data_IF_716919053293
#
_entry.id   IF_716919053293
#
_cell.length_a   1.000
_cell.length_b   1.000
_cell.length_c   1.000
_cell.angle_alpha   90.00
_cell.angle_beta   90.00
_cell.angle_gamma   90.00
#
_symmetry.space_group_name_H-M   'P 1'
#
loop_
_entity.id
_entity.type
_entity.pdbx_description
1 polymer ?
#
# COMPACT_ATOMS: atom_id res chain seq x y z
N UNK A 1 11.03 -13.19 23.63
CA UNK A 1 10.41 -14.05 22.51
C UNK A 1 9.18 -12.71 22.35
N UNK A 2 9.46 -12.40 20.72
CA UNK A 2 8.23 -11.43 20.58
C UNK A 2 7.37 -11.57 19.35
N UNK A 3 6.21 -12.79 19.78
CA UNK A 3 5.56 -12.97 18.33
C UNK A 3 4.46 -11.66 17.78
N UNK A 4 4.12 -11.73 16.40
CA UNK A 4 2.81 -11.52 15.95
C UNK A 4 2.43 -9.49 15.69
N UNK A 5 3.55 -9.21 15.14
CA UNK A 5 3.01 -8.15 13.83
C UNK A 5 3.49 -8.10 12.97
N UNK A 6 4.50 -9.69 12.62
CA UNK A 6 4.83 -10.02 10.95
C UNK A 6 4.24 -10.57 10.02
N UNK A 7 3.55 -10.00 9.42
CA UNK A 7 3.99 -10.17 7.87
C UNK A 7 3.38 -9.19 6.67
N UNK A 8 2.64 -7.74 7.39
CA UNK A 8 1.80 -7.01 5.76
C UNK A 8 3.22 -6.26 5.40
N UNK A 9 4.52 -6.40 5.50
CA UNK A 9 5.25 -6.02 4.91
C UNK A 9 6.12 -6.19 2.99
N UNK A 10 5.16 -4.93 2.53
CA UNK A 10 5.59 -5.80 1.05
C UNK A 10 6.76 -5.07 0.53
N UNK A 11 7.85 -5.68 -0.53
CA UNK A 11 8.43 -4.93 -1.23
C UNK A 11 8.58 -5.23 -2.50
N UNK A 12 8.79 -4.10 -3.03
CA UNK A 12 8.88 -3.81 -4.45
C UNK A 12 9.52 -2.97 -4.79
N UNK A 13 10.39 -2.52 -6.29
CA UNK A 13 11.22 -1.81 -6.52
C UNK A 13 12.67 -0.82 -6.04
N UNK A 14 12.40 -1.33 -4.87
CA UNK A 14 13.14 -1.32 -3.95
C UNK A 14 12.59 -0.76 -2.68
N UNK A 15 11.44 -0.13 -2.69
CA UNK A 15 10.72 -0.11 -1.43
C UNK A 15 10.09 -0.98 -0.74
N UNK A 16 9.61 -0.60 0.84
CA UNK A 16 9.32 -1.05 1.77
C UNK A 16 8.57 -0.64 2.01
N UNK A 17 7.25 -1.45 1.95
CA UNK A 17 5.75 -0.75 2.36
C UNK A 17 5.36 -1.69 3.68
N UNK A 18 5.32 -1.03 4.94
CA UNK A 18 4.81 -1.53 6.22
C UNK A 18 3.46 -1.08 6.47
N UNK A 19 2.30 -2.23 6.20
CA UNK A 19 1.19 -1.77 6.23
C UNK A 19 0.71 -1.83 7.98
N UNK A 20 1.52 -2.49 8.82
CA UNK A 20 1.08 -2.25 10.71
C UNK A 20 1.79 -0.99 10.96
N UNK A 21 2.82 -0.23 10.56
CA UNK A 21 3.18 0.92 10.86
C UNK A 21 2.64 2.25 9.63
N UNK A 22 1.93 1.76 8.89
CA UNK A 22 1.33 2.80 7.67
C UNK A 22 2.68 3.71 6.87
N UNK A 23 3.56 2.83 6.92
CA UNK A 23 4.44 3.66 6.32
C UNK A 23 5.41 3.31 5.13
N UNK A 24 5.52 4.00 4.46
CA UNK A 24 7.33 3.41 3.01
C UNK A 24 8.30 4.09 3.26
N UNK A 25 9.16 2.96 3.05
CA UNK A 25 10.55 3.24 3.29
C UNK A 25 10.91 3.13 1.57
N UNK A 26 11.82 4.04 1.40
CA UNK A 26 12.70 3.82 -0.15
C UNK A 26 13.87 3.25 0.16
N UNK A 27 14.89 3.75 -0.56
CA UNK A 27 16.31 2.39 -0.59
C UNK A 27 16.98 3.50 0.31
N UNK A 28 17.34 4.63 0.33
CA UNK A 28 17.59 5.88 1.26
C UNK A 28 17.04 6.23 2.41
N UNK A 29 15.64 6.65 2.53
CA UNK A 29 15.39 7.33 3.23
C UNK A 29 13.56 6.71 3.33
N UNK A 30 12.90 7.18 4.48
CA UNK A 30 11.34 7.43 4.78
C UNK A 30 10.45 8.08 4.03
N UNK A 31 9.60 7.57 2.80
CA UNK A 31 8.79 8.53 2.11
C UNK A 31 7.16 8.50 2.87
N UNK A 32 6.81 9.73 3.09
CA UNK A 32 5.56 10.48 3.40
C UNK A 32 4.63 10.52 1.85
N UNK A 33 3.77 9.71 2.27
CA UNK A 33 2.54 9.42 1.18
C UNK A 33 1.50 10.39 1.97
N UNK A 34 0.70 10.37 0.55
CA UNK A 34 -0.62 11.50 0.84
C UNK A 34 -1.39 10.06 1.06
N UNK A 35 -2.06 10.25 1.63
CA UNK A 35 -3.63 9.27 2.47
C UNK A 35 -4.01 8.63 1.25
N UNK A 36 -4.25 9.41 0.32
CA UNK A 36 -5.09 7.90 -0.79
C UNK A 36 -3.94 7.43 -1.75
N UNK A 37 -2.99 8.16 -1.58
CA UNK A 37 -1.39 7.47 -2.56
C UNK A 37 -1.03 6.06 -2.07
N UNK A 38 -0.85 6.29 -0.40
CA UNK A 38 -1.12 5.10 0.50
C UNK A 38 -2.02 3.89 0.56
N UNK A 39 -3.27 4.29 0.54
CA UNK A 39 -4.02 3.49 0.14
C UNK A 39 -4.48 3.00 -1.06
N UNK A 40 -4.11 3.29 -2.07
CA UNK A 40 -3.67 2.63 -3.27
C UNK A 40 -3.01 1.86 -3.07
N UNK A 41 -1.42 2.11 -2.98
CA UNK A 41 -0.86 1.20 -2.71
C UNK A 41 -0.59 0.44 -1.89
N UNK A 42 -1.08 0.20 -0.74
CA UNK A 42 -1.95 -0.62 0.20
C UNK A 42 -3.07 -1.71 -0.41
N UNK A 43 -3.96 -0.77 -1.04
CA UNK A 43 -4.53 -2.20 -2.02
C UNK A 43 -4.14 -2.86 -3.29
N UNK A 44 -3.17 -2.49 -3.65
CA UNK A 44 -1.95 -3.20 -4.66
C UNK A 44 -1.55 -3.58 -3.91
N UNK A 45 -0.67 -3.99 -2.89
CA UNK A 45 0.20 -4.90 -2.51
C UNK A 45 -0.71 -6.10 -1.64
N UNK A 46 -2.04 -5.85 -1.12
CA UNK A 46 -2.86 -6.65 -0.53
C UNK A 46 -3.67 -8.04 -1.75
N UNK A 47 -3.59 -7.19 -2.88
CA UNK A 47 -3.63 -8.10 -4.41
C UNK A 47 -2.48 -8.43 -5.22
N UNK A 48 -1.40 -8.50 -4.89
CA UNK A 48 0.09 -8.53 -5.54
C UNK A 48 -0.63 -9.92 -5.86
N UNK A 49 -0.10 -9.92 -7.64
CA UNK A 49 -0.28 -11.59 -8.80
C UNK A 49 -1.66 -10.96 -8.98
N UNK A 50 -2.51 -10.61 -8.50
CA UNK A 50 -3.98 -10.13 -9.21
C UNK A 50 -3.87 -8.84 -10.19
N UNK A 51 -4.48 -8.89 -11.36
CA UNK A 51 -5.16 -7.38 -12.02
C UNK A 51 -5.63 -6.59 -11.60
N UNK A 52 -5.57 -5.21 -10.82
CA UNK A 52 -6.91 -4.66 -10.39
C UNK A 52 -7.29 -3.58 -11.02
N UNK A 53 -8.58 -3.83 -11.23
CA UNK A 53 -9.34 -3.14 -12.38
C UNK A 53 -9.66 -1.61 -12.03
N UNK A 54 -9.52 -0.64 -12.53
CA UNK A 54 -9.99 0.36 -12.69
C UNK A 54 -11.12 1.17 -11.61
N UNK A 55 -12.14 0.52 -12.04
CA UNK A 55 -13.51 0.41 -11.20
C UNK A 55 -13.26 0.24 -9.53
N UNK A 56 -12.81 -0.92 -9.23
CA UNK A 56 -12.27 -1.55 -7.66
C UNK A 56 -11.61 -0.64 -6.96
N UNK A 57 -10.57 -0.02 -7.83
CA UNK A 57 -9.73 0.98 -7.80
C UNK A 57 -10.31 2.79 -6.72
N UNK A 58 -11.26 2.73 -8.08
CA UNK A 58 -12.10 4.08 -7.93
C UNK A 58 -12.94 3.97 -6.20
N UNK A 59 -13.66 2.96 -6.02
CA UNK A 59 -14.61 2.50 -5.36
C UNK A 59 -13.81 2.29 -3.76
N UNK A 60 -12.74 1.97 -4.26
CA UNK A 60 -11.72 1.46 -2.55
C UNK A 60 -11.30 2.56 -2.70
N UNK A 61 -10.66 3.55 -3.23
CA UNK A 61 -9.13 4.62 -2.93
C UNK A 61 -10.07 5.75 -2.79
N UNK A 62 -11.43 6.06 -3.55
CA UNK A 62 -12.19 7.52 -4.25
C UNK A 62 -13.46 7.27 -4.12
N UNK A 63 -13.75 6.42 -3.40
CA UNK A 63 -15.52 6.80 -3.22
C UNK A 63 -16.03 8.01 -3.08
N UNK A 64 -17.13 7.51 -4.08
CA UNK A 64 -17.67 9.19 -4.30
C UNK A 64 -16.83 10.18 -5.28
N UNK A 65 -15.98 10.00 -5.56
CA UNK A 65 -15.20 10.89 -6.81
C UNK A 65 -14.85 10.33 -8.28
N UNK A 66 -15.72 10.99 -9.25
CA UNK A 66 -16.23 10.80 -10.54
C UNK A 66 -15.26 11.35 -11.26
N UNK A 67 -14.62 10.64 -11.76
CA UNK A 67 -13.27 11.40 -12.87
C UNK A 67 -13.42 10.89 -14.78
#
# INVERSE_FOLDING_TARGET
MTTAAADQVYRFGGFTLDLAMGTLRGVNEPLFLRPKAYALLSHLARNMGRVVPKAELMDVVWPGVYV
#
